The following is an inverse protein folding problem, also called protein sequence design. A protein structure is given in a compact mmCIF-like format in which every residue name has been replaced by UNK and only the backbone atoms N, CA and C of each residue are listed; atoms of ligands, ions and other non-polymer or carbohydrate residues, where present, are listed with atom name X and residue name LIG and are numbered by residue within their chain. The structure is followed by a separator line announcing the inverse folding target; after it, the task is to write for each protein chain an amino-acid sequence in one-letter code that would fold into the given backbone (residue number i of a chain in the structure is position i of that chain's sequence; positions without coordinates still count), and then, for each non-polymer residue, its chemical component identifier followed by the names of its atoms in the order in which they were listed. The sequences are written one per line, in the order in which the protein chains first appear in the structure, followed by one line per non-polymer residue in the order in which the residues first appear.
data_IF_981888043241
#
_entry.id   IF_981888043241
#
_cell.length_a   1.000
_cell.length_b   1.000
_cell.length_c   1.000
_cell.angle_alpha   90.00
_cell.angle_beta   90.00
_cell.angle_gamma   90.00
#
_symmetry.space_group_name_H-M   'P 1'
#
loop_
_entity.id
_entity.type
_entity.pdbx_description
1 polymer ?
#
# COMPACT_ATOMS: atom_id res chain seq x y z
N UNK A 7 24.61 -2.81 -0.73
CA UNK A 7 24.52 -4.18 -1.18
C UNK A 7 23.15 -4.42 -1.82
N UNK A 8 23.06 -4.05 -3.13
CA UNK A 8 21.82 -4.20 -3.88
C UNK A 8 21.58 -5.68 -4.24
N UNK A 9 20.62 -6.27 -3.56
CA UNK A 9 20.29 -7.67 -3.81
C UNK A 9 18.80 -7.93 -3.51
N UNK A 10 17.97 -6.99 -3.93
CA UNK A 10 16.54 -7.11 -3.73
C UNK A 10 16.04 -8.36 -4.42
N UNK A 11 16.81 -8.82 -5.39
CA UNK A 11 16.46 -10.01 -6.15
C UNK A 11 16.36 -11.22 -5.22
N UNK A 12 17.22 -11.21 -4.20
CA UNK A 12 17.24 -12.30 -3.24
C UNK A 12 15.98 -12.24 -2.39
N UNK A 13 15.59 -11.02 -2.05
CA UNK A 13 14.40 -10.81 -1.23
C UNK A 13 13.13 -10.93 -2.07
N UNK A 14 13.18 -10.32 -3.25
CA UNK A 14 12.05 -10.34 -4.16
C UNK A 14 11.79 -11.78 -4.60
N UNK A 15 12.85 -12.57 -4.59
CA UNK A 15 12.74 -13.97 -4.99
C UNK A 15 12.11 -14.80 -3.87
N UNK A 16 12.25 -14.30 -2.66
CA UNK A 16 11.71 -14.99 -1.50
C UNK A 16 10.21 -14.68 -1.37
N UNK A 17 9.82 -13.55 -1.91
CA UNK A 17 8.43 -13.13 -1.87
C UNK A 17 7.76 -13.49 -3.19
N UNK A 18 8.57 -13.86 -4.16
CA UNK A 18 8.07 -14.22 -5.47
C UNK A 18 7.82 -12.98 -6.33
N UNK A 19 8.91 -12.31 -6.68
CA UNK A 19 8.83 -11.12 -7.50
C UNK A 19 9.93 -11.16 -8.56
N UNK A 20 10.14 -12.36 -9.09
CA UNK A 20 11.16 -12.56 -10.10
C UNK A 20 10.89 -11.68 -11.32
N UNK A 21 9.62 -11.31 -11.47
CA UNK A 21 9.22 -10.48 -12.58
C UNK A 21 9.03 -9.04 -12.12
N UNK A 22 9.83 -8.65 -11.13
CA UNK A 22 9.77 -7.31 -10.59
C UNK A 22 11.17 -6.68 -10.53
N UNK A 23 12.12 -7.39 -11.11
CA UNK A 23 13.50 -6.91 -11.13
C UNK A 23 13.58 -5.65 -11.99
N UNK A 24 13.34 -5.83 -13.28
CA UNK A 24 13.38 -4.72 -14.21
C UNK A 24 12.32 -3.69 -13.83
N UNK A 25 11.37 -4.14 -13.02
CA UNK A 25 10.30 -3.27 -12.57
C UNK A 25 10.76 -2.45 -11.37
N UNK A 26 11.36 -3.14 -10.41
CA UNK A 26 11.85 -2.50 -9.21
C UNK A 26 13.03 -1.56 -9.52
N UNK A 27 13.91 -2.05 -10.39
CA UNK A 27 15.07 -1.28 -10.79
C UNK A 27 14.61 0.01 -11.48
N UNK A 28 13.40 -0.05 -12.01
CA UNK A 28 12.84 1.10 -12.71
C UNK A 28 12.40 2.16 -11.71
N UNK A 29 11.71 1.71 -10.67
CA UNK A 29 11.24 2.61 -9.63
C UNK A 29 12.38 2.87 -8.65
N UNK A 30 13.27 1.88 -8.55
CA UNK A 30 14.40 1.98 -7.65
C UNK A 30 14.12 1.19 -6.38
N UNK A 31 13.93 -0.11 -6.56
CA UNK A 31 13.63 -0.98 -5.43
C UNK A 31 14.67 -2.11 -5.39
N UNK A 32 15.87 -1.78 -5.83
CA UNK A 32 16.96 -2.75 -5.85
C UNK A 32 17.80 -2.60 -4.58
N UNK A 33 17.20 -1.97 -3.59
CA UNK A 33 17.88 -1.76 -2.32
C UNK A 33 17.03 -2.29 -1.16
N UNK A 34 17.72 -2.58 -0.06
CA UNK A 34 17.04 -3.11 1.12
C UNK A 34 16.55 -1.95 1.99
N UNK A 35 16.14 -0.87 1.33
CA UNK A 35 15.64 0.29 2.03
C UNK A 35 14.55 0.98 1.21
N UNK A 36 14.82 1.12 -0.08
CA UNK A 36 13.88 1.75 -0.98
C UNK A 36 12.49 1.12 -0.83
N UNK A 37 12.49 -0.20 -0.78
CA UNK A 37 11.24 -0.94 -0.63
C UNK A 37 10.75 -0.83 0.80
N UNK A 38 11.67 -0.46 1.69
CA UNK A 38 11.34 -0.31 3.09
C UNK A 38 10.48 0.94 3.29
N UNK A 39 10.51 1.79 2.29
CA UNK A 39 9.75 3.03 2.33
C UNK A 39 8.93 3.21 1.06
N UNK A 40 8.34 2.12 0.61
CA UNK A 40 7.53 2.15 -0.60
C UNK A 40 6.09 1.75 -0.25
N UNK A 41 5.19 2.05 -1.18
CA UNK A 41 3.78 1.74 -0.98
C UNK A 41 3.34 0.73 -2.05
N UNK A 42 2.09 0.31 -1.92
CA UNK A 42 1.53 -0.65 -2.86
C UNK A 42 1.27 0.04 -4.20
N UNK A 43 0.82 1.29 -4.11
CA UNK A 43 0.55 2.07 -5.30
C UNK A 43 1.83 2.27 -6.09
N UNK A 44 2.94 2.27 -5.37
CA UNK A 44 4.24 2.45 -6.00
C UNK A 44 4.59 1.19 -6.81
N UNK A 45 4.21 0.05 -6.25
CA UNK A 45 4.47 -1.22 -6.91
C UNK A 45 3.55 -1.37 -8.11
N UNK A 46 2.26 -1.24 -7.85
CA UNK A 46 1.25 -1.35 -8.89
C UNK A 46 1.60 -0.40 -10.04
N UNK A 47 2.12 0.76 -9.67
CA UNK A 47 2.50 1.76 -10.66
C UNK A 47 3.83 1.35 -11.30
N UNK A 48 4.61 0.59 -10.54
CA UNK A 48 5.90 0.13 -11.03
C UNK A 48 5.69 -0.76 -12.25
N UNK A 49 4.53 -1.39 -12.28
CA UNK A 49 4.19 -2.27 -13.39
C UNK A 49 3.67 -3.62 -12.89
N UNK A 50 3.20 -3.60 -11.65
CA UNK A 50 2.67 -4.81 -11.04
C UNK A 50 1.22 -4.57 -10.61
N UNK A 51 0.35 -4.51 -11.61
CA UNK A 51 -1.07 -4.29 -11.35
C UNK A 51 -1.67 -5.54 -10.73
N UNK A 52 -0.91 -6.63 -10.81
CA UNK A 52 -1.37 -7.90 -10.26
C UNK A 52 -1.88 -7.68 -8.83
N UNK A 53 -3.20 -7.58 -8.73
CA UNK A 53 -3.83 -7.37 -7.44
C UNK A 53 -3.63 -8.62 -6.57
N UNK A 54 -3.32 -8.36 -5.30
CA UNK A 54 -3.11 -9.45 -4.36
C UNK A 54 -1.66 -9.43 -3.84
N UNK A 55 -0.83 -10.24 -4.50
CA UNK A 55 0.56 -10.34 -4.12
C UNK A 55 1.08 -8.95 -3.71
N UNK A 56 0.50 -7.94 -4.34
CA UNK A 56 0.89 -6.57 -4.06
C UNK A 56 0.88 -6.32 -2.55
N UNK A 57 -0.14 -6.84 -1.89
CA UNK A 57 -0.26 -6.68 -0.45
C UNK A 57 0.91 -7.38 0.24
N UNK A 58 1.28 -8.53 -0.32
CA UNK A 58 2.39 -9.31 0.24
C UNK A 58 3.65 -8.44 0.25
N UNK A 59 3.98 -7.92 -0.91
CA UNK A 59 5.16 -7.08 -1.04
C UNK A 59 5.08 -5.93 -0.04
N UNK A 60 3.86 -5.44 0.15
CA UNK A 60 3.63 -4.35 1.08
C UNK A 60 4.04 -4.78 2.49
N UNK A 61 3.78 -6.04 2.79
CA UNK A 61 4.11 -6.59 4.09
C UNK A 61 5.62 -6.85 4.18
N UNK A 62 6.12 -7.57 3.18
CA UNK A 62 7.53 -7.91 3.14
C UNK A 62 8.35 -6.61 3.05
N UNK A 63 7.78 -5.63 2.37
CA UNK A 63 8.45 -4.35 2.21
C UNK A 63 8.88 -3.82 3.58
N UNK A 64 8.05 -4.07 4.57
CA UNK A 64 8.33 -3.62 5.92
C UNK A 64 9.39 -4.53 6.55
N UNK A 65 9.54 -5.71 5.95
CA UNK A 65 10.51 -6.67 6.43
C UNK A 65 11.87 -5.99 6.64
N UNK A 66 12.00 -4.82 6.03
CA UNK A 66 13.25 -4.07 6.15
C UNK A 66 13.19 -3.10 7.32
N UNK A 67 14.28 -3.07 8.08
CA UNK A 67 14.37 -2.19 9.23
C UNK A 67 15.51 -1.19 9.05
N UNK A 68 16.73 -1.72 9.01
CA UNK A 68 17.90 -0.89 8.85
C UNK A 68 19.05 -1.71 8.25
N UNK B 7 -16.34 7.78 19.36
CA UNK B 7 -17.23 8.30 18.34
C UNK B 7 -16.40 8.67 17.10
N UNK B 8 -15.83 7.61 16.45
CA UNK B 8 -15.03 7.82 15.26
C UNK B 8 -15.90 8.14 14.05
N UNK B 9 -15.28 8.76 13.06
CA UNK B 9 -15.99 9.12 11.85
C UNK B 9 -15.02 9.26 10.66
N UNK B 10 -14.70 8.11 10.08
CA UNK B 10 -13.79 8.07 8.94
C UNK B 10 -14.34 8.97 7.83
N UNK B 11 -15.64 9.25 7.92
CA UNK B 11 -16.29 10.09 6.93
C UNK B 11 -15.68 11.49 6.94
N UNK B 12 -15.43 11.99 8.14
CA UNK B 12 -14.86 13.31 8.30
C UNK B 12 -13.41 13.30 7.78
N UNK B 13 -12.83 12.11 7.78
CA UNK B 13 -11.46 11.94 7.31
C UNK B 13 -11.42 11.79 5.79
N UNK B 14 -12.34 10.98 5.28
CA UNK B 14 -12.41 10.74 3.85
C UNK B 14 -12.79 12.04 3.14
N UNK B 15 -13.48 12.90 3.87
CA UNK B 15 -13.90 14.19 3.32
C UNK B 15 -12.68 15.05 2.98
N UNK B 16 -11.65 14.88 3.79
CA UNK B 16 -10.42 15.64 3.58
C UNK B 16 -9.59 15.01 2.46
N UNK B 17 -9.67 13.69 2.39
CA UNK B 17 -8.93 12.96 1.37
C UNK B 17 -9.85 12.66 0.19
N UNK B 18 -10.87 13.50 0.05
CA UNK B 18 -11.83 13.34 -1.03
C UNK B 18 -12.00 11.87 -1.40
N UNK B 19 -12.76 11.16 -0.56
CA UNK B 19 -13.00 9.74 -0.79
C UNK B 19 -14.44 9.44 -0.39
N UNK B 20 -15.34 10.31 -0.83
CA UNK B 20 -16.75 10.15 -0.53
C UNK B 20 -17.27 8.83 -1.10
N UNK B 21 -16.53 8.30 -2.05
CA UNK B 21 -16.90 7.05 -2.69
C UNK B 21 -16.16 5.88 -2.03
N UNK B 22 -15.76 6.10 -0.78
CA UNK B 22 -15.05 5.08 -0.04
C UNK B 22 -15.70 4.84 1.32
N UNK B 23 -16.97 5.23 1.41
CA UNK B 23 -17.71 5.06 2.65
C UNK B 23 -18.20 3.61 2.75
N UNK B 24 -19.11 3.25 1.86
CA UNK B 24 -19.66 1.91 1.84
C UNK B 24 -18.54 0.92 1.51
N UNK B 25 -17.46 1.45 0.98
CA UNK B 25 -16.32 0.62 0.61
C UNK B 25 -15.45 0.35 1.85
N UNK B 26 -15.32 1.37 2.68
CA UNK B 26 -14.53 1.27 3.89
C UNK B 26 -15.29 0.49 4.97
N UNK B 27 -16.60 0.75 5.03
CA UNK B 27 -17.44 0.09 6.00
C UNK B 27 -17.42 -1.42 5.76
N UNK B 28 -17.11 -1.78 4.52
CA UNK B 28 -17.05 -3.19 4.14
C UNK B 28 -15.71 -3.80 4.57
N UNK B 29 -14.66 -3.04 4.30
CA UNK B 29 -13.31 -3.49 4.65
C UNK B 29 -13.10 -3.26 6.15
N UNK B 30 -13.79 -2.26 6.67
CA UNK B 30 -13.68 -1.93 8.08
C UNK B 30 -12.69 -0.78 8.26
N UNK B 31 -13.08 0.37 7.74
CA UNK B 31 -12.23 1.55 7.83
C UNK B 31 -13.08 2.75 8.28
N UNK B 32 -14.09 2.45 9.08
CA UNK B 32 -14.98 3.49 9.58
C UNK B 32 -14.49 3.96 10.95
N UNK B 33 -13.23 3.66 11.24
CA UNK B 33 -12.63 4.05 12.49
C UNK B 33 -11.33 4.81 12.26
N UNK B 34 -10.93 5.56 13.27
CA UNK B 34 -9.71 6.34 13.18
C UNK B 34 -8.52 5.52 13.66
N UNK B 35 -8.66 4.21 13.55
CA UNK B 35 -7.61 3.30 13.97
C UNK B 35 -7.43 2.19 12.93
N UNK B 36 -8.57 1.65 12.49
CA UNK B 36 -8.55 0.58 11.51
C UNK B 36 -7.68 0.96 10.31
N UNK B 37 -7.85 2.22 9.88
CA UNK B 37 -7.09 2.72 8.75
C UNK B 37 -5.62 2.85 9.15
N UNK B 38 -5.40 3.11 10.43
CA UNK B 38 -4.04 3.27 10.95
C UNK B 38 -3.48 1.88 11.27
N UNK B 39 -4.36 0.90 11.29
CA UNK B 39 -3.96 -0.46 11.58
C UNK B 39 -4.27 -1.39 10.41
N UNK B 40 -4.01 -0.89 9.20
CA UNK B 40 -4.26 -1.66 8.01
C UNK B 40 -3.17 -1.34 6.97
N UNK B 41 -3.41 -1.80 5.75
CA UNK B 41 -2.45 -1.58 4.67
C UNK B 41 -3.15 -0.81 3.54
N UNK B 42 -2.42 -0.63 2.45
CA UNK B 42 -2.96 0.07 1.29
C UNK B 42 -3.56 -0.94 0.32
N UNK B 43 -2.95 -2.11 0.27
CA UNK B 43 -3.41 -3.17 -0.61
C UNK B 43 -4.84 -3.55 -0.23
N UNK B 44 -5.23 -3.15 0.98
CA UNK B 44 -6.56 -3.44 1.48
C UNK B 44 -7.57 -2.51 0.81
N UNK B 45 -7.14 -1.27 0.64
CA UNK B 45 -8.00 -0.27 0.00
C UNK B 45 -8.29 -0.69 -1.43
N UNK B 46 -7.24 -0.95 -2.16
CA UNK B 46 -7.37 -1.36 -3.56
C UNK B 46 -8.33 -2.55 -3.65
N UNK B 47 -8.23 -3.42 -2.65
CA UNK B 47 -9.08 -4.61 -2.61
C UNK B 47 -10.46 -4.21 -2.08
N UNK B 48 -10.47 -3.16 -1.27
CA UNK B 48 -11.71 -2.68 -0.69
C UNK B 48 -12.70 -2.37 -1.81
N UNK B 49 -12.16 -2.04 -2.97
CA UNK B 49 -12.98 -1.72 -4.12
C UNK B 49 -12.54 -0.40 -4.76
N UNK B 50 -11.30 -0.03 -4.50
CA UNK B 50 -10.75 1.20 -5.03
C UNK B 50 -9.53 0.88 -5.90
N UNK B 51 -9.82 0.40 -7.12
CA UNK B 51 -8.76 0.06 -8.05
C UNK B 51 -8.17 1.34 -8.64
N UNK B 52 -8.91 2.43 -8.47
CA UNK B 52 -8.46 3.71 -8.98
C UNK B 52 -7.00 3.93 -8.61
N UNK B 53 -6.12 3.50 -9.50
CA UNK B 53 -4.69 3.63 -9.28
C UNK B 53 -4.35 5.11 -9.07
N UNK B 54 -3.54 5.36 -8.04
CA UNK B 54 -3.13 6.72 -7.72
C UNK B 54 -3.62 7.12 -6.33
N UNK B 55 -4.77 7.77 -6.30
CA UNK B 55 -5.36 8.21 -5.05
C UNK B 55 -5.09 7.15 -3.97
N UNK B 56 -5.11 5.90 -4.40
CA UNK B 56 -4.86 4.79 -3.49
C UNK B 56 -3.62 5.05 -2.65
N UNK B 57 -2.61 5.61 -3.30
CA UNK B 57 -1.36 5.92 -2.62
C UNK B 57 -1.60 7.02 -1.59
N UNK B 58 -2.49 7.93 -1.94
CA UNK B 58 -2.82 9.04 -1.06
C UNK B 58 -3.37 8.49 0.25
N UNK B 59 -4.39 7.65 0.12
CA UNK B 59 -5.02 7.05 1.28
C UNK B 59 -3.96 6.32 2.11
N UNK B 60 -2.98 5.76 1.42
CA UNK B 60 -1.91 5.04 2.07
C UNK B 60 -1.24 5.96 3.10
N UNK B 61 -0.99 7.18 2.67
CA UNK B 61 -0.36 8.16 3.54
C UNK B 61 -1.37 8.71 4.55
N UNK B 62 -2.58 8.94 4.07
CA UNK B 62 -3.64 9.47 4.92
C UNK B 62 -3.93 8.45 6.03
N UNK B 63 -3.93 7.18 5.65
CA UNK B 63 -4.19 6.12 6.61
C UNK B 63 -3.26 6.27 7.82
N UNK B 64 -2.05 6.73 7.53
CA UNK B 64 -1.06 6.92 8.58
C UNK B 64 -1.36 8.22 9.34
N UNK B 65 -2.18 9.05 8.72
CA UNK B 65 -2.55 10.32 9.32
C UNK B 65 -2.85 10.13 10.80
N UNK B 66 -3.19 8.90 11.15
CA UNK B 66 -3.51 8.57 12.53
C UNK B 66 -2.26 8.08 13.28
N UNK B 67 -1.97 8.75 14.38
CA UNK B 67 -0.81 8.40 15.19
C UNK B 67 -1.24 7.58 16.40
N UNK B 68 -2.50 7.75 16.77
CA UNK B 68 -3.06 7.04 17.91
C UNK B 68 -4.57 6.87 17.75
#
# INVERSE_FOLDING_TARGET
DEKTNDLPFVQLFLEEIGCTQYLDSFIQCNLVTEEEIKYLDKDILIALGVNKIGDRLKILRKSKSFQR
DEKTNDLPFVQLFLEEIGCTQYLDSFIQCNLVTEEEIKYLDKDILIALGVNKIGDRLKILRKSKSFQR
#
